data_IF_859384560552
#
_entry.id   IF_859384560552
#
_cell.length_a   1.000
_cell.length_b   1.000
_cell.length_c   1.000
_cell.angle_alpha   90.00
_cell.angle_beta   90.00
_cell.angle_gamma   90.00
#
_symmetry.space_group_name_H-M   'P 1'
#
loop_
_entity.id
_entity.type
_entity.pdbx_description
1 polymer ?
#
# COMPACT_ATOMS: atom_id res chain seq x y z
N UNK A 1 1.33 80.68 2.74
CA UNK A 1 0.12 79.45 2.54
C UNK A 1 1.10 78.24 2.21
N UNK A 2 0.94 77.78 3.11
CA UNK A 2 2.16 76.23 3.71
C UNK A 2 0.69 75.42 3.03
N UNK A 3 1.68 74.62 1.88
CA UNK A 3 1.09 73.25 1.52
C UNK A 3 1.78 71.89 2.42
N UNK A 4 0.74 71.07 2.81
CA UNK A 4 0.61 70.37 3.70
C UNK A 4 1.13 69.08 2.86
N UNK A 5 2.24 68.26 2.72
CA UNK A 5 2.29 67.36 2.08
C UNK A 5 2.20 65.91 2.82
N UNK A 6 1.11 65.57 2.48
CA UNK A 6 0.78 64.42 3.15
C UNK A 6 1.23 62.71 3.38
N UNK A 7 1.54 62.18 3.85
CA UNK A 7 2.48 61.52 4.51
C UNK A 7 1.93 60.28 3.46
N UNK A 8 2.32 59.58 2.20
CA UNK A 8 2.57 58.43 1.59
C UNK A 8 2.20 57.53 2.82
N UNK A 9 1.03 56.73 2.98
CA UNK A 9 1.29 55.27 3.34
C UNK A 9 1.62 54.42 2.26
N UNK A 10 2.70 53.60 3.10
CA UNK A 10 3.45 52.46 1.94
C UNK A 10 2.08 51.48 1.89
N UNK A 11 1.93 50.73 1.09
CA UNK A 11 1.09 49.45 1.23
C UNK A 11 1.73 48.24 1.73
N UNK A 12 0.99 47.94 2.45
CA UNK A 12 1.29 46.96 3.66
C UNK A 12 1.51 45.97 3.12
N UNK A 13 2.73 45.45 2.75
CA UNK A 13 3.20 44.15 2.15
C UNK A 13 2.66 43.19 3.22
N UNK A 14 1.46 42.13 1.87
CA UNK A 14 0.82 41.01 2.36
C UNK A 14 1.67 39.86 2.51
N UNK A 15 2.15 39.92 3.50
CA UNK A 15 2.87 38.65 3.84
C UNK A 15 1.62 37.67 3.56
N UNK A 16 1.92 36.32 2.55
CA UNK A 16 1.20 35.78 2.90
C UNK A 16 1.46 34.50 3.72
N UNK A 17 0.44 34.59 5.19
CA UNK A 17 0.44 33.76 5.83
C UNK A 17 -0.18 32.64 5.11
N UNK A 18 1.27 31.74 5.67
CA UNK A 18 0.90 30.49 5.14
C UNK A 18 -0.41 29.57 6.22
N UNK A 19 -1.08 29.73 5.78
CA UNK A 19 -2.59 28.98 6.26
C UNK A 19 -2.05 27.11 7.38
N UNK A 20 -1.90 27.49 7.93
CA UNK A 20 -0.84 26.56 8.39
C UNK A 20 -2.58 25.26 8.81
N UNK A 21 -3.40 25.40 8.74
CA UNK A 21 -5.17 25.44 8.83
C UNK A 21 -5.37 24.93 7.67
N UNK A 22 -4.95 24.70 6.33
CA UNK A 22 -5.02 23.97 5.31
C UNK A 22 -4.90 22.24 5.25
N UNK A 23 -5.73 22.08 6.12
CA UNK A 23 -6.54 20.58 5.97
C UNK A 23 -5.79 19.96 5.18
N UNK A 24 -5.15 18.93 5.04
CA UNK A 24 -4.60 18.35 3.90
C UNK A 24 -6.14 18.29 2.51
N UNK A 25 -6.12 19.14 1.63
CA UNK A 25 -6.71 19.56 0.79
C UNK A 25 -7.00 18.01 -0.36
N UNK A 26 -8.14 17.62 -0.42
CA UNK A 26 -8.87 16.14 -0.94
C UNK A 26 -7.95 16.40 -2.35
N UNK A 27 -7.30 15.80 -2.92
CA UNK A 27 -6.68 15.71 -4.20
C UNK A 27 -8.03 16.20 -4.96
N UNK A 28 -7.68 17.09 -6.37
CA UNK A 28 -9.35 16.92 -7.05
C UNK A 28 -9.10 16.27 -8.50
N UNK A 29 -8.22 15.94 -8.65
CA UNK A 29 -8.11 14.66 -9.96
C UNK A 29 -6.74 14.22 -9.94
N UNK A 30 -6.40 13.35 -10.91
CA UNK A 30 -5.59 13.04 -11.56
C UNK A 30 -4.73 11.84 -10.85
N UNK A 31 -3.61 11.06 -11.16
CA UNK A 31 -2.96 10.07 -10.25
C UNK A 31 -2.93 10.16 -8.83
N UNK A 32 -2.98 11.29 -8.09
CA UNK A 32 -3.30 11.88 -6.71
C UNK A 32 -4.56 10.82 -5.94
N UNK A 33 -5.76 11.69 -6.89
CA UNK A 33 -7.03 10.96 -6.72
C UNK A 33 -7.18 9.67 -6.76
N UNK A 34 -6.54 8.62 -7.55
CA UNK A 34 -6.65 7.51 -8.01
C UNK A 34 -6.07 6.81 -6.96
N UNK A 35 -4.74 6.90 -6.26
CA UNK A 35 -3.57 6.58 -5.31
C UNK A 35 -4.76 6.65 -4.29
N UNK A 36 -5.43 7.55 -3.67
CA UNK A 36 -5.67 7.82 -2.79
C UNK A 36 -6.98 7.27 -2.57
N UNK A 37 -7.92 7.01 -3.50
CA UNK A 37 -9.56 6.03 -3.73
C UNK A 37 -8.71 4.56 -3.31
N UNK A 38 -7.69 4.45 -4.05
CA UNK A 38 -7.34 2.82 -4.64
C UNK A 38 -6.96 2.36 -2.95
N UNK A 39 -6.05 3.34 -2.24
CA UNK A 39 -5.87 2.87 -0.34
C UNK A 39 -6.87 2.37 -0.10
N UNK A 40 -7.99 3.40 -0.17
CA UNK A 40 -9.28 3.10 0.84
C UNK A 40 -10.26 2.03 0.38
N UNK A 41 -9.97 1.87 -1.14
CA UNK A 41 -10.97 0.47 -1.39
C UNK A 41 -10.07 -0.61 -1.04
N UNK A 42 -8.83 -1.07 -1.61
CA UNK A 42 -7.60 -1.66 -1.03
C UNK A 42 -7.78 -2.24 0.26
N UNK A 43 -7.46 -1.17 1.12
CA UNK A 43 -7.65 -1.51 3.07
C UNK A 43 -8.51 -1.94 3.38
N UNK A 44 -10.10 -2.00 2.41
CA UNK A 44 -10.86 -2.68 2.85
C UNK A 44 -11.44 -3.94 2.84
N UNK A 45 -10.74 -3.95 1.00
CA UNK A 45 -10.59 -6.13 0.84
C UNK A 45 -9.51 -6.34 0.94
N UNK A 46 -8.75 -5.51 1.15
CA UNK A 46 -7.52 -6.43 2.48
C UNK A 46 -7.94 -6.76 3.69
N UNK A 47 -8.61 -5.76 4.57
CA UNK A 47 -9.23 -6.50 5.20
C UNK A 47 -9.77 -7.90 5.31
N UNK A 48 -10.76 -7.77 4.68
CA UNK A 48 -11.31 -9.02 4.22
C UNK A 48 -10.77 -10.32 3.87
N UNK A 49 -9.89 -9.91 2.84
CA UNK A 49 -8.77 -11.04 2.35
C UNK A 49 -8.14 -11.55 3.43
N UNK A 50 -7.38 -10.71 4.28
CA UNK A 50 -6.32 -11.11 5.33
C UNK A 50 -7.34 -11.57 6.48
N UNK A 51 -8.08 -11.28 6.63
CA UNK A 51 -9.18 -11.73 8.09
C UNK A 51 -9.69 -13.14 7.48
N UNK A 52 -10.07 -13.60 6.66
CA UNK A 52 -10.48 -14.45 5.72
C UNK A 52 -9.09 -15.58 5.99
N UNK A 53 -7.57 -15.46 5.04
CA UNK A 53 -6.39 -16.00 5.68
C UNK A 53 -6.07 -16.55 6.66
N UNK A 54 -6.45 -15.55 7.49
CA UNK A 54 -6.03 -15.80 9.75
C UNK A 54 -6.97 -16.81 9.65
N UNK A 55 -8.28 -16.69 9.21
CA UNK A 55 -9.26 -17.67 10.12
C UNK A 55 -9.14 -18.81 9.57
N UNK A 56 -9.08 -18.82 8.18
CA UNK A 56 -8.81 -20.62 7.49
C UNK A 56 -7.75 -21.29 7.95
N UNK A 57 -6.07 -19.83 8.00
CA UNK A 57 -4.83 -20.79 8.24
C UNK A 57 -4.62 -21.40 9.54
N UNK A 58 -4.82 -20.35 10.53
CA UNK A 58 -4.91 -20.14 11.88
C UNK A 58 -5.76 -20.45 13.23
N UNK A 59 -7.25 -20.40 12.43
CA UNK A 59 -8.69 -20.53 13.48
C UNK A 59 -9.06 -21.84 13.78
N UNK A 60 -9.05 -22.26 11.68
CA UNK A 60 -10.33 -23.19 11.50
C UNK A 60 -9.32 -24.46 11.93
N UNK A 61 -9.94 -25.34 12.23
CA UNK A 61 -9.73 -27.06 12.57
C UNK A 61 -8.81 -26.97 13.71
N UNK A 62 -7.69 -27.42 13.34
CA UNK A 62 -6.68 -27.69 14.56
C UNK A 62 -5.54 -26.50 14.34
N UNK A 63 -6.05 -25.63 14.11
CA UNK A 63 -5.27 -24.23 14.11
C UNK A 63 -4.43 -24.50 13.01
N UNK A 64 -2.65 -23.43 13.75
CA UNK A 64 -1.50 -23.52 12.65
C UNK A 64 -1.00 -24.96 12.81
N UNK A 65 -1.40 -26.02 13.54
CA UNK A 65 -0.81 -27.26 13.86
C UNK A 65 -1.20 -28.23 12.17
N UNK A 66 -2.39 -27.67 11.88
CA UNK A 66 -2.38 -28.18 10.04
C UNK A 66 -1.50 -27.72 9.27
N UNK A 67 -1.24 -26.58 8.94
CA UNK A 67 -0.60 -25.90 7.85
C UNK A 67 0.74 -26.58 7.64
N UNK A 68 0.56 -27.35 6.81
CA UNK A 68 1.74 -28.06 6.72
C UNK A 68 1.89 -28.15 4.41
N UNK A 69 2.70 -28.68 4.05
CA UNK A 69 3.13 -28.62 2.91
C UNK A 69 1.82 -29.00 2.25
N UNK A 70 1.29 -30.39 2.61
CA UNK A 70 -0.04 -31.20 1.79
C UNK A 70 -1.08 -30.39 1.93
N UNK A 71 -1.90 -29.42 3.04
CA UNK A 71 -2.84 -29.03 3.31
C UNK A 71 -2.44 -27.26 1.74
N UNK A 72 -1.40 -27.07 1.75
CA UNK A 72 -1.29 -25.67 0.68
C UNK A 72 -1.49 -26.50 -0.54
N UNK A 73 -0.91 -27.68 -1.00
CA UNK A 73 -1.04 -28.23 -2.41
C UNK A 73 -2.50 -28.84 -2.36
N UNK A 74 -3.20 -29.13 -1.65
CA UNK A 74 -4.82 -29.74 -1.95
C UNK A 74 -5.33 -28.60 -1.66
N UNK A 75 -5.23 -27.49 -1.19
CA UNK A 75 -5.98 -26.08 -1.30
C UNK A 75 -5.75 -25.45 -2.61
N UNK A 76 -4.27 -25.55 -3.01
CA UNK A 76 -3.73 -24.74 -4.48
C UNK A 76 -4.52 -25.59 -5.42
N UNK A 77 -5.10 -27.12 -5.66
CA UNK A 77 -5.55 -27.15 -6.16
C UNK A 77 -6.77 -26.86 -6.55
N UNK A 78 -7.63 -26.24 -5.97
CA UNK A 78 -8.87 -25.42 -6.84
C UNK A 78 -8.01 -24.03 -7.17
N UNK A 79 -8.64 -23.50 -8.28
CA UNK A 79 -8.26 -21.79 -8.76
C UNK A 79 -8.52 -20.89 -8.25
N UNK A 80 -10.06 -20.97 -7.03
CA UNK A 80 -10.06 -20.56 -6.39
C UNK A 80 -9.23 -19.75 -5.24
N UNK A 81 -9.14 -20.59 -4.65
CA UNK A 81 -8.14 -20.66 -3.56
C UNK A 81 -6.71 -20.22 -4.16
N UNK A 82 -6.24 -20.21 -5.07
CA UNK A 82 -4.64 -19.81 -5.53
C UNK A 82 -4.79 -18.31 -6.20
N UNK A 83 -6.39 -18.41 -6.76
CA UNK A 83 -6.55 -16.71 -6.92
C UNK A 83 -6.35 -15.85 -5.91
N UNK A 84 -7.31 -16.70 -4.78
CA UNK A 84 -7.35 -15.58 -3.52
C UNK A 84 -6.06 -15.41 -2.66
N UNK A 85 -5.35 -16.30 -2.65
CA UNK A 85 -3.68 -16.34 -1.93
C UNK A 85 -3.09 -15.25 -3.27
N UNK A 86 -3.28 -15.24 -4.36
CA UNK A 86 -2.25 -14.38 -5.45
C UNK A 86 -3.30 -13.14 -5.03
N UNK A 87 -4.15 -12.98 -5.48
CA UNK A 87 -4.95 -11.38 -4.95
C UNK A 87 -4.53 -10.75 -3.17
N UNK A 88 -4.53 -11.45 -2.91
CA UNK A 88 -4.02 -11.07 -1.08
C UNK A 88 -2.42 -10.56 -1.08
N UNK A 89 -1.51 -11.36 -1.88
CA UNK A 89 -0.39 -10.84 -2.25
C UNK A 89 -0.38 -9.24 -3.33
N UNK A 90 -0.81 -9.54 -4.31
CA UNK A 90 -0.71 -8.59 -5.44
C UNK A 90 -1.61 -6.91 -4.52
N UNK A 91 -2.33 -7.26 -3.89
CA UNK A 91 -3.08 -5.80 -3.25
C UNK A 91 -2.22 -5.72 -2.09
N UNK A 92 -1.49 -6.74 -1.31
CA UNK A 92 -0.84 -6.59 -0.44
C UNK A 92 0.24 -5.46 -0.39
N UNK A 93 1.02 -5.88 -1.92
CA UNK A 93 2.21 -5.54 -2.05
C UNK A 93 2.03 -3.63 -2.42
N UNK A 94 1.14 -3.96 -3.22
CA UNK A 94 0.65 -2.33 -3.66
C UNK A 94 0.45 -1.21 -2.80
N UNK A 95 -0.46 -2.19 -2.17
CA UNK A 95 -1.18 -1.06 -0.99
C UNK A 95 0.27 -1.13 0.30
N UNK A 96 0.39 -2.10 0.77
CA UNK A 96 2.00 -1.47 1.73
C UNK A 96 2.83 -0.78 1.13
N UNK A 97 3.65 -0.79 -0.52
CA UNK A 97 4.26 0.06 -0.99
C UNK A 97 3.92 1.41 -1.06
N UNK A 98 2.64 1.58 -1.49
CA UNK A 98 2.41 2.75 -1.40
C UNK A 98 2.08 3.50 -0.14
N UNK A 99 1.43 2.80 0.82
CA UNK A 99 2.14 3.15 2.40
C UNK A 99 2.76 3.37 2.66
N UNK A 100 3.98 2.76 2.84
CA UNK A 100 5.51 3.18 2.65
C UNK A 100 5.88 4.22 2.84
N UNK A 101 5.64 4.25 1.27
CA UNK A 101 6.11 5.56 0.68
C UNK A 101 5.37 6.98 0.76
N UNK A 102 4.13 6.74 1.25
CA UNK A 102 3.49 8.35 1.80
C UNK A 102 3.95 8.31 3.32
N UNK A 103 4.69 7.27 4.07
CA UNK A 103 5.20 7.46 5.66
C UNK A 103 6.49 8.45 5.60
N UNK A 104 7.06 7.41 4.23
CA UNK A 104 8.61 8.35 4.13
C UNK A 104 8.25 9.52 3.85
N UNK A 105 7.42 10.09 3.04
CA UNK A 105 7.30 11.27 2.54
C UNK A 105 6.90 12.19 3.73
N UNK A 106 6.50 11.70 5.04
CA UNK A 106 5.41 12.34 6.01
C UNK A 106 7.14 12.51 7.18
N UNK A 107 7.86 11.43 7.20
CA UNK A 107 9.02 11.62 8.20
C UNK A 107 10.62 11.81 7.85
N UNK A 108 11.21 11.23 6.60
CA UNK A 108 11.62 11.69 6.50
C UNK A 108 11.96 13.13 5.21
N UNK A 109 12.76 13.91 5.88
CA UNK A 109 12.91 15.36 5.36
C UNK A 109 14.00 15.24 4.07
N UNK A 110 14.89 14.58 4.48
CA UNK A 110 16.25 14.71 3.74
C UNK A 110 15.77 14.33 2.27
N UNK A 111 15.70 14.65 0.79
CA UNK A 111 15.34 14.52 -0.35
C UNK A 111 16.01 12.92 -0.78
N UNK A 112 17.69 12.85 -0.79
CA UNK A 112 18.38 11.68 -1.35
C UNK A 112 17.73 10.86 -0.58
N UNK A 113 17.46 11.08 0.82
CA UNK A 113 17.57 9.01 1.50
C UNK A 113 16.14 8.95 1.49
N UNK A 114 15.07 10.04 1.04
CA UNK A 114 13.90 9.71 0.58
C UNK A 114 13.77 9.04 -0.78
N UNK A 115 14.63 9.30 -1.66
CA UNK A 115 14.42 8.46 -2.43
C UNK A 115 15.25 7.63 -2.74
N UNK A 116 16.55 6.89 -1.68
CA UNK A 116 16.53 5.61 -1.99
C UNK A 116 15.73 4.91 -1.28
N UNK A 117 15.59 4.99 -0.28
CA UNK A 117 13.85 4.20 0.77
C UNK A 117 12.69 3.69 -0.49
N UNK A 118 12.83 4.82 -1.19
CA UNK A 118 11.17 4.48 -1.90
C UNK A 118 12.11 3.55 -3.29
N UNK A 119 13.27 4.05 -3.80
CA UNK A 119 14.03 2.60 -4.65
C UNK A 119 14.05 1.14 -4.09
N UNK A 120 14.51 1.17 -2.59
CA UNK A 120 14.53 0.04 -2.19
C UNK A 120 13.03 -0.77 -1.98
N UNK A 121 11.91 -0.08 -1.85
CA UNK A 121 10.79 -0.54 -1.65
C UNK A 121 10.58 -1.16 -2.87
N UNK A 122 10.57 -0.70 -3.86
CA UNK A 122 9.87 -0.57 -5.28
C UNK A 122 10.60 -2.09 -5.58
N UNK A 123 11.61 -1.87 -5.90
CA UNK A 123 12.33 -3.31 -6.02
C UNK A 123 12.19 -4.36 -5.37
N UNK A 124 12.28 -4.40 -3.67
CA UNK A 124 11.97 -5.27 -3.08
C UNK A 124 10.56 -5.50 -3.47
N UNK A 125 9.48 -4.65 -3.38
CA UNK A 125 8.09 -5.31 -3.78
C UNK A 125 7.75 -5.51 -5.34
N UNK A 126 8.82 -5.75 -6.37
CA UNK A 126 8.61 -6.32 -7.67
C UNK A 126 9.68 -7.63 -7.53
N UNK A 127 10.71 -7.66 -6.77
CA UNK A 127 11.35 -8.84 -6.55
C UNK A 127 9.94 -9.99 -5.90
N UNK A 128 9.21 -9.45 -4.64
CA UNK A 128 8.51 -10.50 -3.94
C UNK A 128 7.40 -10.25 -4.92
N UNK A 129 6.76 -9.36 -5.75
CA UNK A 129 5.38 -10.25 -6.78
C UNK A 129 6.09 -10.83 -7.79
N UNK A 130 6.86 -10.81 -8.36
CA UNK A 130 7.56 -12.05 -9.46
C UNK A 130 7.70 -13.27 -8.47
N UNK A 131 8.61 -13.47 -7.50
CA UNK A 131 8.65 -14.53 -6.92
C UNK A 131 7.09 -15.24 -6.69
N UNK A 132 6.51 -14.42 -5.97
CA UNK A 132 5.37 -14.86 -5.46
C UNK A 132 4.47 -15.20 -6.34
N UNK A 133 4.79 -14.36 -7.76
CA UNK A 133 3.71 -14.53 -8.67
C UNK A 133 4.06 -16.29 -9.22
N UNK A 134 5.25 -16.37 -9.25
CA UNK A 134 6.14 -17.41 -10.18
C UNK A 134 5.73 -18.49 -9.33
N UNK A 135 5.91 -19.09 -7.97
CA UNK A 135 5.43 -19.54 -6.85
C UNK A 135 3.81 -20.29 -7.19
N UNK A 136 3.14 -19.17 -7.28
CA UNK A 136 1.54 -19.87 -7.34
C UNK A 136 1.04 -20.34 -8.41
N UNK A 137 1.67 -19.58 -9.48
CA UNK A 137 1.45 -20.24 -11.05
C UNK A 137 2.19 -21.45 -11.22
N UNK A 138 3.52 -21.98 -11.25
CA UNK A 138 4.41 -22.41 -11.41
C UNK A 138 4.23 -23.67 -10.72
N UNK A 139 3.69 -23.46 -8.84
CA UNK A 139 3.39 -24.62 -8.19
C UNK A 139 2.29 -25.75 -8.64
N UNK A 140 3.01 -27.17 -8.77
CA UNK A 140 2.16 -28.39 -9.32
C UNK A 140 1.61 -29.15 -7.92
N UNK A 141 0.56 -28.98 -7.86
CA UNK A 141 0.05 -29.90 -6.28
C UNK A 141 0.13 -31.48 -6.81
N UNK A 142 0.13 -31.44 -8.17
CA UNK A 142 -0.24 -33.23 -8.29
C UNK A 142 1.03 -33.52 -8.35
N UNK A 143 2.32 -33.23 -7.89
CA UNK A 143 3.85 -34.05 -7.49
C UNK A 143 3.82 -34.03 -6.05
N UNK A 144 2.80 -33.84 -5.54
CA UNK A 144 3.04 -33.83 -3.81
C UNK A 144 2.08 -35.19 -3.32
N UNK A 145 3.30 -36.13 -3.00
CA UNK A 145 2.32 -37.65 -2.61
C UNK A 145 1.59 -37.33 -1.11
N UNK A 146 0.10 -37.85 -1.06
CA UNK A 146 -1.05 -37.38 -0.31
C UNK A 146 -2.07 -36.21 -0.99
N UNK A 147 -2.23 -36.24 -2.15
CA UNK A 147 -2.95 -35.23 -2.71
C UNK A 147 -3.77 -36.05 -3.42
N UNK A 148 -3.82 -37.45 -3.60
CA UNK A 148 -4.89 -38.58 -4.18
C UNK A 148 -5.65 -38.95 -3.81
#
# INVERSE_FOLDING_TARGET
MATATEPRRSPASHSPQRDFRAGRERPVGGFELWSWLFMRISGIVLLVLAVGHVLIMHVQDEGVGRVNFGFVATRWQSPFWRTWDWMLLVLALIHGINGLRVITLDYVRKPGIRLTLNMVFYILGFTLFVLGSVIVFTFDPSRWPGTT
#
